data_IF_374111501933
#
_entry.id   IF_374111501933
#
_cell.length_a   1.000
_cell.length_b   1.000
_cell.length_c   1.000
_cell.angle_alpha   90.00
_cell.angle_beta   90.00
_cell.angle_gamma   90.00
#
_symmetry.space_group_name_H-M   'P 1'
#
loop_
_entity.id
_entity.type
_entity.pdbx_description
1 polymer ?
#
# COMPACT_ATOMS: atom_id res chain seq x y z
N UNK A 1 -40.49 37.90 -11.53
CA UNK A 1 -40.81 35.94 -11.47
C UNK A 1 -41.37 36.42 -12.83
N UNK A 2 -40.92 35.50 -13.61
CA UNK A 2 -41.45 36.05 -15.10
C UNK A 2 -43.18 35.10 -15.70
N UNK A 3 -43.69 35.52 -16.34
CA UNK A 3 -44.86 34.55 -16.38
C UNK A 3 -44.80 33.60 -17.38
N UNK A 4 -45.15 32.19 -16.48
CA UNK A 4 -44.59 31.03 -17.22
C UNK A 4 -46.00 30.67 -18.66
N UNK A 5 -47.25 31.70 -18.23
CA UNK A 5 -48.27 31.21 -19.36
C UNK A 5 -47.66 31.71 -21.15
N UNK A 6 -46.38 32.23 -20.72
CA UNK A 6 -45.86 32.88 -22.90
C UNK A 6 -44.89 32.10 -23.55
N UNK A 7 -44.63 30.95 -22.42
CA UNK A 7 -43.28 30.35 -23.11
C UNK A 7 -43.61 29.42 -24.16
N UNK A 8 -43.32 29.40 -25.68
CA UNK A 8 -43.59 28.69 -26.14
C UNK A 8 -42.72 26.74 -25.72
N UNK A 9 -43.14 25.88 -25.97
CA UNK A 9 -42.70 24.62 -25.77
C UNK A 9 -40.90 24.50 -25.93
N UNK A 10 -40.74 25.17 -27.20
CA UNK A 10 -39.42 25.13 -27.33
C UNK A 10 -38.22 25.53 -26.23
N UNK A 11 -38.83 27.06 -25.78
CA UNK A 11 -37.81 28.04 -24.85
C UNK A 11 -38.09 27.28 -23.74
N UNK A 12 -39.52 26.20 -23.17
CA UNK A 12 -39.71 25.87 -21.28
C UNK A 12 -38.41 25.01 -21.87
N UNK A 13 -38.12 23.60 -22.81
CA UNK A 13 -37.98 22.91 -22.46
C UNK A 13 -36.23 23.64 -22.54
N UNK A 14 -35.70 24.48 -23.56
CA UNK A 14 -34.29 24.86 -23.43
C UNK A 14 -33.87 25.50 -21.74
N UNK A 15 -35.26 26.14 -21.33
CA UNK A 15 -34.82 26.56 -19.57
C UNK A 15 -34.97 25.46 -19.00
N UNK A 16 -35.98 24.76 -18.81
CA UNK A 16 -35.35 23.54 -17.82
C UNK A 16 -34.04 22.52 -18.40
N UNK A 17 -33.50 22.28 -19.37
CA UNK A 17 -32.75 22.08 -19.79
C UNK A 17 -31.49 22.37 -19.04
N UNK A 18 -31.23 24.28 -19.59
CA UNK A 18 -30.48 24.54 -18.65
C UNK A 18 -30.48 24.89 -17.45
N UNK A 19 -31.37 24.66 -16.42
CA UNK A 19 -31.65 24.52 -15.34
C UNK A 19 -31.38 22.90 -14.47
N UNK A 20 -31.72 22.42 -15.29
CA UNK A 20 -32.10 21.05 -14.34
C UNK A 20 -31.19 19.87 -15.75
N UNK A 21 -31.23 20.37 -17.07
CA UNK A 21 -30.48 19.22 -17.80
C UNK A 21 -29.06 18.99 -17.94
N UNK A 22 -28.81 18.14 -17.82
CA UNK A 22 -27.65 16.81 -18.09
C UNK A 22 -26.45 17.32 -18.18
N UNK A 23 -26.06 18.28 -19.40
CA UNK A 23 -24.79 18.60 -19.75
C UNK A 23 -23.65 18.55 -18.69
N UNK A 24 -23.72 19.25 -17.79
CA UNK A 24 -23.27 19.21 -16.60
C UNK A 24 -23.32 17.77 -16.10
N UNK A 25 -24.26 17.09 -15.66
CA UNK A 25 -24.68 15.51 -14.90
C UNK A 25 -23.76 14.74 -16.31
N UNK A 26 -23.36 14.47 -17.77
CA UNK A 26 -22.88 13.42 -17.98
C UNK A 26 -21.22 13.29 -17.49
N UNK A 27 -20.61 14.55 -17.68
CA UNK A 27 -19.22 15.00 -17.26
C UNK A 27 -19.24 14.48 -15.68
N UNK A 28 -19.99 15.09 -15.10
CA UNK A 28 -19.78 14.68 -13.52
C UNK A 28 -19.75 12.87 -13.03
N UNK A 29 -20.93 12.36 -14.22
CA UNK A 29 -20.83 11.14 -14.14
C UNK A 29 -19.83 10.14 -14.70
N UNK A 30 -19.02 10.69 -15.61
CA UNK A 30 -17.89 10.31 -16.20
C UNK A 30 -16.88 10.03 -15.38
N UNK A 31 -16.54 10.72 -14.83
CA UNK A 31 -15.91 11.87 -13.39
C UNK A 31 -15.43 10.40 -12.59
N UNK A 32 -17.08 10.11 -11.85
CA UNK A 32 -17.30 9.32 -10.85
C UNK A 32 -17.12 8.06 -11.44
N UNK A 33 -16.97 7.99 -12.57
CA UNK A 33 -17.22 6.43 -12.65
C UNK A 33 -16.05 5.79 -12.94
N UNK A 34 -15.09 6.83 -13.72
CA UNK A 34 -13.40 6.46 -13.84
C UNK A 34 -12.75 6.66 -12.80
N UNK A 35 -12.91 7.42 -11.70
CA UNK A 35 -12.24 7.36 -10.21
C UNK A 35 -12.97 6.79 -9.32
N UNK A 36 -14.20 5.57 -9.89
CA UNK A 36 -15.05 4.91 -8.86
C UNK A 36 -14.09 4.22 -8.60
N UNK A 37 -13.93 3.73 -7.47
CA UNK A 37 -12.93 2.86 -6.50
C UNK A 37 -13.68 1.97 -4.93
N UNK A 38 -13.40 0.64 -4.92
CA UNK A 38 -14.02 0.08 -3.73
C UNK A 38 -13.63 0.33 -2.43
N UNK A 39 -14.37 1.35 -1.83
CA UNK A 39 -13.97 1.55 -0.21
C UNK A 39 -13.89 0.30 0.12
N UNK A 40 -13.06 0.71 1.36
CA UNK A 40 -12.48 -0.31 2.83
C UNK A 40 -13.66 -0.80 3.51
N UNK A 41 -13.97 -2.58 3.18
CA UNK A 41 -15.63 -2.84 4.16
C UNK A 41 -16.68 -2.51 3.46
N UNK A 42 -16.62 -1.80 2.01
CA UNK A 42 -18.00 -1.83 1.16
C UNK A 42 -18.25 -3.13 0.67
N UNK A 43 -19.14 -3.22 0.49
CA UNK A 43 -20.37 -5.23 0.33
C UNK A 43 -19.93 -4.50 -1.18
N UNK A 44 -19.34 -5.83 -1.86
CA UNK A 44 -19.00 -6.02 -3.56
C UNK A 44 -20.59 -6.10 -4.19
N UNK A 45 -21.48 -6.58 -3.84
CA UNK A 45 -23.13 -6.08 -4.39
C UNK A 45 -23.19 -5.00 -4.81
N UNK A 46 -23.07 -3.94 -3.06
CA UNK A 46 -23.44 -3.23 -3.24
C UNK A 46 -22.28 -1.88 -4.68
N UNK A 47 -21.33 -2.06 -4.69
CA UNK A 47 -20.45 -1.53 -5.51
C UNK A 47 -20.37 -1.74 -6.51
N UNK A 48 -20.69 -3.18 -7.02
CA UNK A 48 -21.45 -3.44 -8.56
C UNK A 48 -22.36 -2.63 -8.87
N UNK A 49 -23.48 -2.88 -7.74
CA UNK A 49 -25.04 -2.21 -8.50
C UNK A 49 -24.64 -0.48 -8.71
N UNK A 50 -23.41 0.27 -8.12
CA UNK A 50 -23.14 1.47 -8.39
C UNK A 50 -22.69 1.40 -9.45
N UNK A 51 -21.37 0.66 -9.39
CA UNK A 51 -20.50 0.56 -10.86
C UNK A 51 -21.92 0.24 -12.08
N UNK A 52 -22.52 0.00 -12.09
CA UNK A 52 -23.73 -0.93 -13.29
C UNK A 52 -24.47 0.49 -13.51
N UNK A 53 -25.04 1.17 -12.34
CA UNK A 53 -25.80 2.43 -12.12
C UNK A 53 -25.66 3.64 -13.64
N UNK A 54 -23.90 3.83 -12.58
CA UNK A 54 -22.99 4.65 -13.31
C UNK A 54 -22.72 4.45 -14.95
N UNK A 55 -22.61 3.27 -15.13
CA UNK A 55 -22.72 3.01 -16.39
C UNK A 55 -23.36 3.10 -17.19
N UNK A 56 -24.63 3.23 -16.75
CA UNK A 56 -26.03 3.48 -17.21
C UNK A 56 -26.19 5.14 -18.10
N UNK A 57 -25.72 5.68 -16.75
CA UNK A 57 -25.51 6.97 -16.61
C UNK A 57 -24.39 7.60 -17.69
N UNK A 58 -23.58 7.06 -17.47
CA UNK A 58 -22.42 7.54 -18.87
C UNK A 58 -22.82 6.81 -19.78
N UNK A 59 -22.91 6.17 -20.64
CA UNK A 59 -23.49 5.23 -21.76
C UNK A 59 -24.64 4.78 -22.24
N UNK A 60 -25.85 5.71 -21.72
CA UNK A 60 -27.40 5.85 -22.42
C UNK A 60 -27.55 4.62 -23.52
N UNK A 61 -26.89 5.66 -24.50
CA UNK A 61 -26.95 4.89 -26.37
C UNK A 61 -25.75 3.92 -26.27
N UNK A 62 -25.26 3.49 -25.17
CA UNK A 62 -24.24 2.22 -25.67
C UNK A 62 -25.36 0.93 -25.46
N UNK A 63 -25.48 -0.36 -26.57
CA UNK A 63 -26.17 -1.08 -26.08
C UNK A 63 -25.44 -2.07 -25.32
N UNK A 64 -26.63 -2.74 -24.51
CA UNK A 64 -26.48 -3.34 -22.91
C UNK A 64 -25.11 -4.37 -23.32
N UNK A 65 -25.04 -5.15 -23.45
CA UNK A 65 -23.57 -5.87 -23.83
C UNK A 65 -22.58 -5.51 -23.65
N UNK A 66 -22.16 -4.21 -24.76
CA UNK A 66 -21.26 -3.13 -24.37
C UNK A 66 -20.78 -2.39 -23.08
N UNK A 67 -21.98 -2.51 -22.60
CA UNK A 67 -22.39 -1.40 -21.50
C UNK A 67 -22.02 -2.46 -20.32
N UNK A 68 -22.19 -3.34 -20.45
CA UNK A 68 -22.11 -4.57 -18.99
C UNK A 68 -20.39 -4.63 -19.51
N UNK A 69 -19.65 -5.07 -20.54
CA UNK A 69 -18.02 -5.15 -20.26
C UNK A 69 -17.57 -3.84 -20.10
N UNK A 70 -17.81 -2.68 -20.05
CA UNK A 70 -17.25 -1.83 -19.39
C UNK A 70 -17.56 -1.76 -17.97
N UNK A 71 -18.48 -1.65 -17.72
CA UNK A 71 -18.87 -2.07 -16.35
C UNK A 71 -17.91 -2.95 -15.44
N UNK A 72 -18.23 -3.98 -16.40
CA UNK A 72 -17.50 -5.44 -16.17
C UNK A 72 -15.87 -4.98 -15.32
N UNK A 73 -15.21 -4.50 -16.72
CA UNK A 73 -13.52 -4.04 -16.71
C UNK A 73 -13.73 -2.74 -15.47
N UNK A 74 -14.55 -1.80 -15.60
CA UNK A 74 -14.20 -0.78 -14.26
C UNK A 74 -14.45 -1.28 -12.79
N UNK A 75 -15.67 -2.39 -12.99
CA UNK A 75 -15.56 -3.24 -11.49
C UNK A 75 -14.35 -4.04 -11.01
N UNK A 76 -13.62 -4.58 -12.40
CA UNK A 76 -12.64 -5.58 -11.60
C UNK A 76 -11.38 -4.38 -11.31
N UNK A 77 -10.81 -3.34 -12.26
CA UNK A 77 -10.05 -3.10 -11.98
C UNK A 77 -10.51 -2.13 -10.79
N UNK A 78 -11.44 -1.87 -9.92
CA UNK A 78 -11.37 -0.51 -9.15
C UNK A 78 -11.82 -1.82 -7.80
N UNK A 79 -11.77 -2.57 -7.70
CA UNK A 79 -11.38 -3.60 -6.49
C UNK A 79 -10.75 -3.29 -5.07
N UNK A 80 -10.80 -3.81 -4.52
CA UNK A 80 -9.80 -2.99 -3.53
C UNK A 80 -9.47 -4.23 -3.31
N UNK A 81 -9.84 -5.15 -2.46
CA UNK A 81 -8.79 -6.72 -2.96
C UNK A 81 -8.19 -7.15 -3.68
N UNK A 82 -6.88 -7.08 -4.02
CA UNK A 82 -6.15 -7.25 -4.73
C UNK A 82 -5.57 -8.57 -5.30
N UNK A 83 -5.84 -9.73 -4.06
CA UNK A 83 -6.07 -11.25 -4.45
C UNK A 83 -7.24 -11.38 -5.38
N UNK A 84 -8.43 -10.71 -4.76
CA UNK A 84 -9.50 -11.02 -5.40
C UNK A 84 -9.94 -10.20 -7.06
N UNK A 85 -9.20 -9.19 -7.39
CA UNK A 85 -8.95 -8.46 -8.33
C UNK A 85 -7.57 -9.16 -9.47
N UNK A 86 -7.16 -9.57 -9.01
CA UNK A 86 -6.20 -10.35 -9.92
C UNK A 86 -6.92 -11.83 -9.89
N UNK A 87 -7.56 -13.17 -9.91
CA UNK A 87 -8.17 -14.06 -9.54
C UNK A 87 -9.28 -13.45 -10.77
N UNK A 88 -10.31 -12.39 -10.68
CA UNK A 88 -11.04 -12.40 -11.76
C UNK A 88 -10.64 -11.98 -12.99
N UNK A 89 -9.41 -10.79 -12.94
CA UNK A 89 -8.72 -10.60 -14.60
C UNK A 89 -7.85 -12.16 -14.91
N UNK A 90 -7.19 -12.78 -14.41
CA UNK A 90 -6.83 -14.15 -14.74
C UNK A 90 -7.95 -15.01 -14.99
N UNK A 91 -9.08 -14.94 -14.64
CA UNK A 91 -10.38 -15.84 -15.23
C UNK A 91 -10.96 -15.26 -16.29
N UNK A 92 -10.43 -13.86 -16.71
CA UNK A 92 -11.47 -13.09 -17.79
C UNK A 92 -12.41 -12.72 -17.83
N UNK A 93 -13.05 -12.87 -16.76
CA UNK A 93 -14.77 -12.61 -16.59
C UNK A 93 -15.17 -11.28 -17.62
N UNK A 94 -16.28 -11.73 -18.39
CA UNK A 94 -16.36 -10.19 -19.47
C UNK A 94 -18.32 -9.76 -18.95
N UNK A 95 -18.77 -10.36 -18.01
CA UNK A 95 -20.20 -9.65 -17.18
C UNK A 95 -20.10 -9.30 -16.12
N UNK A 96 -20.66 -8.25 -16.08
CA UNK A 96 -20.79 -8.11 -14.69
C UNK A 96 -21.45 -8.81 -13.24
N UNK A 97 -22.46 -9.45 -13.64
CA UNK A 97 -22.92 -9.70 -12.60
C UNK A 97 -21.99 -11.35 -12.24
N UNK A 98 -21.75 -11.87 -13.62
CA UNK A 98 -20.13 -13.50 -13.07
C UNK A 98 -19.24 -12.27 -12.59
N UNK A 99 -19.00 -11.51 -12.71
CA UNK A 99 -17.80 -11.04 -12.06
C UNK A 99 -17.95 -10.52 -10.26
N UNK A 100 -19.53 -10.24 -10.08
CA UNK A 100 -19.59 -9.70 -8.70
C UNK A 100 -20.24 -11.06 -8.40
N UNK A 101 -20.81 -11.96 -8.50
CA UNK A 101 -20.77 -13.65 -8.09
C UNK A 101 -19.61 -14.04 -7.62
N UNK A 102 -18.93 -14.31 -8.49
CA UNK A 102 -17.36 -14.98 -8.49
C UNK A 102 -16.44 -14.16 -7.05
N UNK A 103 -16.22 -12.86 -7.30
CA UNK A 103 -16.31 -12.08 -6.38
C UNK A 103 -16.70 -12.39 -4.73
N UNK A 104 -17.52 -12.42 -4.93
CA UNK A 104 -18.09 -13.14 -3.57
C UNK A 104 -18.01 -14.03 -3.04
N UNK A 105 -17.70 -15.50 -4.13
CA UNK A 105 -17.00 -16.86 -3.59
C UNK A 105 -15.56 -16.58 -3.48
N UNK A 106 -14.64 -15.78 -4.06
CA UNK A 106 -12.98 -15.93 -3.81
C UNK A 106 -13.14 -15.15 -2.71
N UNK A 107 -13.94 -14.30 -1.77
CA UNK A 107 -13.95 -13.22 -0.51
C UNK A 107 -14.00 -14.49 0.10
N UNK A 108 -15.30 -15.18 0.40
CA UNK A 108 -15.52 -16.12 0.92
C UNK A 108 -14.54 -17.29 1.57
N UNK A 109 -13.95 -17.91 -0.25
CA UNK A 109 -12.33 -18.85 -0.11
C UNK A 109 -11.83 -18.22 0.98
N UNK A 110 -11.38 -17.04 0.45
CA UNK A 110 -10.57 -16.18 1.26
C UNK A 110 -10.66 -16.30 3.00
N UNK A 111 -11.40 -15.61 3.24
CA UNK A 111 -11.96 -15.38 4.73
C UNK A 111 -12.05 -16.80 5.28
N UNK A 112 -12.26 -17.79 4.79
CA UNK A 112 -12.45 -19.68 5.46
C UNK A 112 -10.87 -19.76 5.40
N UNK A 113 -9.86 -19.55 4.72
CA UNK A 113 -8.63 -20.06 4.98
C UNK A 113 -7.60 -19.00 5.32
N UNK A 114 -7.93 -17.85 5.89
CA UNK A 114 -7.33 -16.58 6.27
C UNK A 114 -7.60 -16.70 7.81
N UNK A 115 -9.09 -16.90 8.24
CA UNK A 115 -9.17 -17.38 9.64
C UNK A 115 -8.13 -18.47 10.23
N UNK A 116 -8.10 -19.70 9.62
CA UNK A 116 -7.48 -20.03 10.02
C UNK A 116 -5.84 -20.23 10.12
N UNK A 117 -5.66 -19.31 9.52
CA UNK A 117 -4.26 -18.64 9.72
C UNK A 117 -3.92 -17.33 11.39
N UNK A 118 -4.56 -16.73 11.02
CA UNK A 118 -4.81 -15.95 11.81
C UNK A 118 -4.70 -16.33 13.73
N UNK A 119 -6.05 -17.90 14.11
CA UNK A 119 -4.99 -18.47 15.28
C UNK A 119 -3.83 -18.67 15.43
N UNK A 120 -2.86 -19.02 14.23
CA UNK A 120 -1.47 -19.58 14.02
C UNK A 120 -0.68 -18.44 13.99
N UNK A 121 -1.06 -17.29 14.02
CA UNK A 121 -0.01 -16.09 14.09
C UNK A 121 0.24 -15.73 15.15
N UNK A 122 -0.21 -16.12 16.29
CA UNK A 122 -0.20 -15.84 17.80
C UNK A 122 1.09 -16.61 18.39
N UNK A 123 1.21 -17.69 17.88
CA UNK A 123 2.63 -18.55 17.37
C UNK A 123 3.85 -18.44 17.09
N UNK A 124 3.97 -17.68 16.05
CA UNK A 124 5.22 -17.09 15.04
C UNK A 124 5.61 -15.88 15.50
N UNK A 125 4.58 -14.70 16.17
CA UNK A 125 4.81 -13.56 16.80
C UNK A 125 5.71 -13.99 18.03
N UNK A 126 5.46 -14.97 18.88
CA UNK A 126 5.74 -15.32 19.52
C UNK A 126 7.68 -15.98 19.76
N UNK A 127 7.77 -16.74 18.44
CA UNK A 127 9.03 -16.95 18.01
C UNK A 127 9.79 -16.31 17.72
N UNK A 128 9.43 -15.34 16.97
CA UNK A 128 10.54 -14.01 16.97
C UNK A 128 10.60 -12.99 17.85
N UNK A 129 9.84 -13.01 19.30
CA UNK A 129 9.96 -12.61 20.29
C UNK A 129 10.98 -13.14 21.07
N UNK A 130 10.87 -15.00 21.21
CA UNK A 130 12.40 -15.53 21.67
C UNK A 130 13.23 -15.58 21.11
N UNK A 131 13.57 -15.07 19.88
CA UNK A 131 14.32 -15.22 19.10
C UNK A 131 15.34 -14.15 19.28
N UNK A 132 15.05 -12.87 19.71
CA UNK A 132 15.45 -11.48 19.88
C UNK A 132 15.61 -11.44 21.19
N UNK A 133 14.94 -12.08 22.33
CA UNK A 133 15.74 -12.49 23.52
C UNK A 133 16.60 -13.64 23.82
N UNK A 134 16.84 -14.05 22.87
CA UNK A 134 17.83 -15.16 23.28
C UNK A 134 19.14 -14.46 22.57
N UNK A 135 19.36 -13.36 21.56
CA UNK A 135 19.88 -12.92 21.03
C UNK A 135 20.64 -12.14 22.10
N UNK A 136 19.89 -11.20 22.62
CA UNK A 136 20.24 -10.41 23.75
C UNK A 136 20.79 -10.95 25.17
N UNK A 137 20.36 -12.34 25.20
CA UNK A 137 21.04 -12.79 26.31
C UNK A 137 22.48 -13.40 26.10
N UNK A 138 22.69 -13.89 25.13
CA UNK A 138 23.83 -14.18 24.54
C UNK A 138 24.83 -12.33 24.70
N UNK A 139 24.77 -11.44 23.97
CA UNK A 139 25.10 -10.62 24.00
C UNK A 139 25.65 -9.80 25.53
N UNK A 140 24.57 -10.15 26.16
CA UNK A 140 25.08 -10.09 27.74
C UNK A 140 26.50 -10.53 28.32
N UNK A 141 26.22 -12.15 28.04
CA UNK A 141 26.78 -13.15 28.59
C UNK A 141 28.70 -12.72 28.28
N UNK A 142 28.70 -12.27 26.86
CA UNK A 142 29.55 -12.30 26.18
C UNK A 142 30.35 -10.77 26.68
N UNK A 143 29.67 -9.67 27.66
CA UNK A 143 30.04 -8.42 27.67
C UNK A 143 30.64 -8.15 29.87
N UNK A 144 30.44 -9.23 30.00
CA UNK A 144 30.64 -9.68 31.54
C UNK A 144 32.13 -9.98 31.43
N UNK A 145 32.95 -10.94 30.70
CA UNK A 145 34.08 -11.02 31.05
C UNK A 145 34.81 -10.60 29.92
N UNK A 146 34.81 -9.17 30.11
CA UNK A 146 35.66 -8.04 29.20
C UNK A 146 36.11 -7.17 30.34
N UNK A 147 35.87 -6.83 31.29
CA UNK A 147 36.16 -5.97 31.92
C UNK A 147 37.54 -6.17 32.68
N UNK A 148 37.67 -7.54 33.27
CA UNK A 148 38.89 -7.74 33.94
C UNK A 148 40.46 -7.94 33.40
N UNK A 149 40.44 -8.14 32.07
CA UNK A 149 41.43 -8.18 30.94
C UNK A 149 41.60 -6.88 30.19
N UNK A 150 40.69 -5.65 30.35
CA UNK A 150 41.15 -4.49 29.66
C UNK A 150 42.36 -3.84 30.37
N UNK A 151 42.40 -4.17 31.73
CA UNK A 151 43.34 -2.94 32.13
C UNK A 151 44.92 -3.97 32.23
N UNK A 152 45.17 -5.05 31.65
CA UNK A 152 46.37 -5.75 31.27
C UNK A 152 47.08 -5.41 30.26
N UNK A 153 46.22 -5.07 29.20
CA UNK A 153 46.78 -4.88 27.49
C UNK A 153 46.85 -3.24 27.20
N UNK A 154 46.22 -2.66 28.63
CA UNK A 154 46.34 -0.62 28.11
C UNK A 154 48.30 -0.86 28.73
N UNK A 155 49.01 -1.55 29.21
CA UNK A 155 50.09 -1.50 29.77
C UNK A 155 51.28 -2.01 28.26
N UNK A 156 50.55 -2.18 27.65
CA UNK A 156 52.35 -3.22 26.28
C UNK A 156 51.88 -2.27 25.16
N UNK A 157 51.82 -1.06 24.86
CA UNK A 157 52.13 0.00 24.26
C UNK A 157 53.43 0.39 23.70
N UNK A 158 54.05 -0.72 22.97
CA UNK A 158 55.54 -0.50 22.47
C UNK A 158 55.59 0.46 21.05
N UNK A 159 56.20 1.69 20.90
CA UNK A 159 56.75 2.55 20.29
C UNK A 159 57.48 1.39 19.05
N UNK A 160 57.12 1.80 17.73
CA UNK A 160 57.61 0.87 16.65
C UNK A 160 58.67 1.55 16.04
N UNK A 161 59.00 2.54 16.92
CA UNK A 161 60.28 3.44 16.01
C UNK A 161 61.54 3.21 16.73
N UNK A 162 61.37 3.08 18.35
CA UNK A 162 61.87 3.09 19.40
C UNK A 162 62.23 1.51 19.67
N UNK A 163 61.14 0.81 20.05
CA UNK A 163 61.34 -0.28 20.10
C UNK A 163 60.71 -0.68 21.79
N UNK A 164 60.57 0.73 22.61
CA UNK A 164 60.99 1.34 23.84
C UNK A 164 58.74 1.18 24.24
N UNK A 165 58.03 0.63 25.74
CA UNK A 165 56.81 0.61 25.84
C UNK A 165 56.99 1.81 26.49
N UNK A 166 55.60 2.11 26.72
CA UNK A 166 54.96 3.45 27.49
C UNK A 166 54.33 4.36 26.46
N UNK A 167 54.72 4.37 24.75
CA UNK A 167 54.39 5.49 24.22
C UNK A 167 54.24 4.98 22.97
N UNK A 168 53.45 5.39 21.87
CA UNK A 168 53.47 5.26 20.69
C UNK A 168 54.90 5.73 19.24
N UNK A 169 54.49 5.59 18.33
CA UNK A 169 55.23 6.27 17.47
C UNK A 169 55.94 7.71 17.50
N UNK A 170 54.48 8.17 17.12
CA UNK A 170 53.98 9.38 17.74
C UNK A 170 54.40 10.26 18.65
N UNK A 171 54.67 9.52 19.68
CA UNK A 171 55.12 11.02 20.76
C UNK A 171 56.29 10.36 21.77
N UNK A 172 57.23 9.65 20.47
CA UNK A 172 58.70 9.14 20.43
C UNK A 172 59.82 10.26 20.43
N UNK A 173 60.26 10.41 22.03
CA UNK A 173 61.07 12.34 21.70
C UNK A 173 62.25 11.91 20.58
N UNK A 174 62.79 10.86 20.17
CA UNK A 174 63.83 10.31 19.23
C UNK A 174 63.39 11.07 17.72
N UNK A 175 62.14 11.39 17.68
CA UNK A 175 61.74 12.13 16.17
C UNK A 175 62.02 13.88 16.25
N UNK A 176 62.13 14.45 17.08
CA UNK A 176 62.40 15.95 17.47
C UNK A 176 63.79 16.61 17.54
N UNK A 177 64.78 15.91 16.82
CA UNK A 177 66.17 15.92 16.97
C UNK A 177 66.55 16.06 15.19
N UNK A 178 65.74 15.57 14.05
CA UNK A 178 65.75 15.09 12.70
C UNK A 178 65.33 16.19 11.90
N UNK A 179 64.62 17.56 12.41
CA UNK A 179 64.34 18.75 11.73
C UNK A 179 64.83 20.28 12.01
N UNK A 180 66.25 19.83 12.62
CA UNK A 180 67.06 21.16 12.51
C UNK A 180 68.43 20.85 12.39
N UNK A 181 69.01 20.74 11.06
CA UNK A 181 70.08 21.52 10.46
C UNK A 181 70.20 20.88 9.18
N UNK A 182 70.63 21.32 8.00
CA UNK A 182 70.56 21.69 6.74
C UNK A 182 70.20 20.21 5.85
#
# INVERSE_FOLDING_TARGET
MQNLKDLEYSELKAKLELRFGEAHSLQNYYTQFTNQRQKFGENIATFGSDIERLARLVYPECPDLMRDKIACAQFVSSLSDGFVKRALQMEGVTSLRIAIERAKAVQLIQGTCFENKRENNFYLENKKRKFFNDKKSKQLEINKGKEDDKERIINKKECWECGKEGHFRSECPGRTEAENMN
#
